data_IF_455379680264
#
_entry.id   IF_455379680264
#
_cell.length_a   1.000
_cell.length_b   1.000
_cell.length_c   1.000
_cell.angle_alpha   90.00
_cell.angle_beta   90.00
_cell.angle_gamma   90.00
#
_symmetry.space_group_name_H-M   'P 1'
#
loop_
_entity.id
_entity.type
_entity.pdbx_description
1 polymer ?
#
# COMPACT_ATOMS: atom_id res chain seq x y z
N UNK A 1 -10.24 2.17 -26.40
CA UNK A 1 -9.38 1.79 -25.60
C UNK A 1 -9.86 2.91 -24.11
N UNK A 2 -9.55 1.93 -23.30
CA UNK A 2 -9.96 2.61 -21.86
C UNK A 2 -8.79 3.87 -21.21
N UNK A 3 -9.91 5.31 -21.21
CA UNK A 3 -8.77 6.21 -20.87
C UNK A 3 -7.84 6.42 -19.87
N UNK A 4 -6.72 6.71 -20.24
CA UNK A 4 -5.48 6.62 -19.04
C UNK A 4 -6.18 7.23 -17.55
N UNK A 5 -7.31 8.27 -17.96
CA UNK A 5 -8.32 8.53 -16.56
C UNK A 5 -8.73 7.37 -15.56
N UNK A 6 -9.52 6.88 -16.75
CA UNK A 6 -10.33 5.42 -15.94
C UNK A 6 -8.77 4.66 -15.04
N UNK A 7 -8.05 4.34 -15.76
CA UNK A 7 -7.06 3.59 -15.37
C UNK A 7 -6.42 4.10 -14.23
N UNK A 8 -6.00 5.27 -13.78
CA UNK A 8 -5.56 6.12 -12.79
C UNK A 8 -6.62 5.93 -11.55
N UNK A 9 -7.58 6.55 -12.06
CA UNK A 9 -9.09 6.54 -10.96
C UNK A 9 -9.26 5.40 -10.16
N UNK A 10 -8.91 4.19 -10.94
CA UNK A 10 -9.07 2.59 -10.32
C UNK A 10 -7.70 2.85 -9.52
N UNK A 11 -6.83 2.88 -10.13
CA UNK A 11 -5.21 2.78 -9.05
C UNK A 11 -6.03 3.65 -7.89
N UNK A 12 -6.23 4.79 -7.58
CA UNK A 12 -6.35 5.46 -6.67
C UNK A 12 -7.31 5.30 -5.65
N UNK A 13 -8.14 4.62 -6.47
CA UNK A 13 -9.44 3.72 -5.14
C UNK A 13 -8.99 2.64 -4.85
N UNK A 14 -8.20 1.78 -5.59
CA UNK A 14 -7.70 0.58 -5.05
C UNK A 14 -6.65 1.14 -3.91
N UNK A 15 -5.68 1.93 -3.89
CA UNK A 15 -5.18 2.29 -2.76
C UNK A 15 -5.58 2.88 -1.44
N UNK A 16 -6.82 4.03 -2.18
CA UNK A 16 -7.76 4.38 -0.78
C UNK A 16 -8.30 2.91 0.08
N UNK A 17 -9.39 2.28 -0.73
CA UNK A 17 -9.52 0.80 -0.57
C UNK A 17 -8.84 0.03 0.13
N UNK A 18 -7.51 -0.37 -0.46
CA UNK A 18 -6.71 -1.00 0.68
C UNK A 18 -5.88 -0.81 1.82
N UNK A 19 -5.63 0.70 1.66
CA UNK A 19 -5.72 1.48 3.08
C UNK A 19 -6.36 1.77 3.92
N UNK A 20 -7.95 1.50 3.83
CA UNK A 20 -8.88 1.95 4.66
C UNK A 20 -9.14 0.16 5.28
N UNK A 21 -8.95 -0.77 4.25
CA UNK A 21 -8.79 -2.50 5.00
C UNK A 21 -7.19 -2.52 5.50
N UNK A 22 -6.32 -1.94 5.44
CA UNK A 22 -5.53 -1.72 6.53
C UNK A 22 -5.52 -1.23 8.13
N UNK A 23 -6.38 -0.06 7.93
CA UNK A 23 -6.81 0.76 9.16
C UNK A 23 -7.71 -0.21 9.78
N UNK A 24 -8.67 -0.83 9.30
CA UNK A 24 -9.42 -1.77 9.74
C UNK A 24 -8.70 -2.76 10.77
N UNK A 25 -7.96 -3.32 9.79
CA UNK A 25 -6.91 -4.47 10.50
C UNK A 25 -6.24 -4.19 11.70
N UNK A 26 -5.46 -2.88 11.60
CA UNK A 26 -4.32 -2.26 12.56
C UNK A 26 -5.51 -2.13 14.23
N UNK A 27 -6.62 -1.55 13.41
CA UNK A 27 -7.65 -1.59 14.96
C UNK A 27 -7.82 -2.87 15.75
N UNK A 28 -8.24 -3.34 15.13
CA UNK A 28 -8.43 -4.86 15.41
C UNK A 28 -7.51 -5.93 16.06
N UNK A 29 -6.41 -4.96 15.32
CA UNK A 29 -4.94 -5.77 15.81
C UNK A 29 -4.95 -5.33 17.72
N UNK A 30 -5.14 -4.46 17.60
CA UNK A 30 -4.85 -3.10 18.72
C UNK A 30 -5.48 -3.95 19.82
N UNK A 31 -7.22 -4.19 19.56
CA UNK A 31 -7.89 -4.60 20.31
C UNK A 31 -7.57 -6.19 20.97
N UNK A 32 -7.30 -7.24 20.06
CA UNK A 32 -6.72 -8.33 20.41
C UNK A 32 -5.43 -8.47 21.33
N UNK A 33 -4.53 -7.09 21.22
CA UNK A 33 -3.30 -7.24 21.70
C UNK A 33 -3.62 -6.63 23.14
N UNK A 34 -4.32 -5.69 22.94
CA UNK A 34 -5.30 -5.18 24.63
C UNK A 34 -5.63 -6.31 25.48
N UNK A 35 -6.14 -7.36 24.83
CA UNK A 35 -6.84 -8.52 25.60
C UNK A 35 -5.72 -9.58 25.90
N UNK A 36 -4.77 -9.42 25.37
CA UNK A 36 -3.81 -9.98 25.98
C UNK A 36 -2.74 -10.08 26.87
N UNK A 37 -3.09 -10.25 28.01
CA UNK A 37 -2.22 -9.70 29.23
C UNK A 37 -0.68 -9.97 29.62
N UNK A 38 -0.28 -10.73 28.57
CA UNK A 38 1.29 -10.90 28.56
C UNK A 38 1.75 -9.68 28.22
N UNK A 39 1.30 -9.03 27.17
CA UNK A 39 1.85 -8.14 26.28
C UNK A 39 3.11 -6.47 26.72
N UNK A 40 4.29 -6.66 26.72
CA UNK A 40 4.71 -5.48 26.78
C UNK A 40 4.18 -4.37 26.59
N UNK A 41 4.17 -3.22 27.91
CA UNK A 41 3.96 -2.09 27.88
C UNK A 41 3.89 -1.04 26.31
N UNK A 42 5.40 -1.53 26.30
CA UNK A 42 5.75 -0.99 24.85
C UNK A 42 5.27 -1.14 23.93
N UNK A 43 4.65 -2.82 23.47
CA UNK A 43 3.99 -3.08 22.62
C UNK A 43 2.51 -2.63 22.38
N UNK A 44 1.64 -2.33 23.54
CA UNK A 44 0.61 -1.59 23.62
C UNK A 44 0.51 -0.13 23.33
N UNK A 45 1.62 0.82 23.69
CA UNK A 45 1.80 2.03 23.50
C UNK A 45 2.24 2.39 21.75
N UNK A 46 2.84 1.58 20.98
CA UNK A 46 3.30 1.41 19.67
C UNK A 46 1.90 1.08 19.10
N UNK A 47 1.26 0.32 19.50
CA UNK A 47 -0.15 -0.32 18.80
C UNK A 47 -1.02 1.08 18.72
N UNK A 48 -1.47 1.70 20.01
CA UNK A 48 -2.16 2.77 20.37
C UNK A 48 -1.49 3.95 19.71
N UNK A 49 0.10 4.21 19.45
CA UNK A 49 0.39 5.45 18.91
C UNK A 49 -0.17 4.81 16.91
N UNK A 50 0.06 4.07 16.65
CA UNK A 50 0.28 3.50 15.55
C UNK A 50 -1.25 3.54 15.13
N UNK A 51 -2.48 3.19 15.87
CA UNK A 51 -4.33 3.72 15.95
C UNK A 51 -4.40 4.75 15.78
N UNK A 52 -3.89 5.72 16.23
CA UNK A 52 -4.24 7.12 16.25
C UNK A 52 -3.54 7.50 15.25
N UNK A 53 -2.29 7.42 14.78
CA UNK A 53 -2.10 7.74 13.31
C UNK A 53 -2.42 7.49 12.14
N UNK A 54 -3.48 6.53 12.72
CA UNK A 54 -4.08 5.61 10.82
C UNK A 54 -5.17 6.50 11.47
N UNK A 55 -5.89 6.76 12.06
CA UNK A 55 -7.13 7.92 12.34
C UNK A 55 -7.30 8.57 11.92
N UNK A 56 -5.86 9.43 12.20
CA UNK A 56 -5.18 10.76 11.59
C UNK A 56 -5.51 10.99 10.07
N UNK A 57 -4.79 9.68 9.44
CA UNK A 57 -4.45 9.21 8.36
C UNK A 57 -5.82 9.57 7.38
N UNK A 58 -7.06 8.78 7.91
CA UNK A 58 -8.38 8.65 7.37
C UNK A 58 -9.12 9.89 7.12
N UNK A 59 -8.92 10.75 8.67
CA UNK A 59 -9.26 11.85 8.83
C UNK A 59 -8.74 12.79 7.94
N UNK A 60 -7.32 13.28 7.03
CA UNK A 60 -6.98 13.72 6.46
C UNK A 60 -7.47 13.48 4.71
N UNK A 61 -7.53 12.09 4.91
CA UNK A 61 -7.94 11.93 3.57
C UNK A 61 -9.10 12.22 3.13
N UNK A 62 -10.53 11.89 4.01
CA UNK A 62 -11.53 12.41 4.09
C UNK A 62 -11.40 14.00 3.98
N UNK A 63 -11.16 14.46 4.40
CA UNK A 63 -11.12 16.17 4.96
C UNK A 63 -10.05 17.05 3.43
N UNK A 64 -9.24 16.11 2.81
CA UNK A 64 -8.74 16.29 1.69
C UNK A 64 -9.79 16.48 0.72
N UNK A 65 -10.20 15.02 0.38
CA UNK A 65 -11.30 14.67 -0.94
C UNK A 65 -12.67 15.39 -0.47
N UNK A 66 -13.12 16.16 0.54
CA UNK A 66 -14.64 16.24 1.17
C UNK A 66 -14.56 18.39 0.57
N UNK A 67 -13.64 18.81 -0.25
CA UNK A 67 -13.54 19.94 -0.61
C UNK A 67 -13.53 20.17 -2.22
N UNK A 68 -14.14 20.60 -3.38
CA UNK A 68 -14.03 20.84 -4.75
C UNK A 68 -12.85 21.82 -4.45
N UNK A 69 -12.78 22.89 -3.67
CA UNK A 69 -11.81 23.86 -3.57
C UNK A 69 -10.43 23.75 -3.29
N UNK A 70 -10.63 22.84 -2.03
CA UNK A 70 -9.00 22.07 -2.00
C UNK A 70 -8.18 21.22 -2.41
N UNK A 71 -9.56 20.75 -3.57
CA UNK A 71 -8.61 20.17 -4.98
C UNK A 71 -8.50 20.58 -5.63
N UNK A 72 -8.36 21.82 -6.10
CA UNK A 72 -8.49 22.82 -6.57
C UNK A 72 -6.49 23.35 -6.37
N UNK A 73 -6.15 23.36 -5.34
CA UNK A 73 -5.24 24.13 -4.42
C UNK A 73 -4.04 23.07 -4.72
N UNK A 74 -4.73 21.80 -4.54
CA UNK A 74 -3.67 20.74 -4.33
C UNK A 74 -3.35 20.65 -5.68
N UNK A 75 -4.28 20.56 -7.17
CA UNK A 75 -4.16 20.53 -8.54
C UNK A 75 -2.92 21.50 -8.51
N UNK A 76 -3.28 23.04 -8.15
CA UNK A 76 -2.31 23.73 -8.84
C UNK A 76 -0.57 23.57 -7.77
N UNK A 77 -0.52 22.85 -6.55
CA UNK A 77 0.48 22.90 -5.75
C UNK A 77 1.74 21.72 -6.76
N UNK A 78 0.88 20.63 -7.25
CA UNK A 78 1.05 19.78 -7.48
C UNK A 78 1.62 20.24 -9.00
N UNK A 79 0.65 20.73 -10.10
CA UNK A 79 1.29 21.66 -11.34
C UNK A 79 2.61 22.10 -10.88
N UNK A 80 2.65 22.93 -9.70
CA UNK A 80 3.87 23.56 -9.18
C UNK A 80 4.90 23.30 -8.97
N UNK A 81 4.71 21.98 -7.99
CA UNK A 81 5.87 20.63 -7.81
C UNK A 81 6.84 20.27 -9.66
N UNK A 82 5.78 20.06 -9.57
CA UNK A 82 6.02 19.05 -11.11
C UNK A 82 6.63 20.03 -12.07
N UNK A 83 6.27 21.35 -12.09
CA UNK A 83 6.74 22.11 -12.84
C UNK A 83 8.79 22.53 -12.45
N UNK A 84 8.54 22.41 -11.42
CA UNK A 84 9.98 23.21 -10.65
C UNK A 84 10.49 21.59 -10.37
N UNK A 85 10.34 20.27 -10.32
CA UNK A 85 10.88 19.04 -10.22
C UNK A 85 11.39 19.12 -11.82
N UNK A 86 10.34 19.23 -12.97
CA UNK A 86 10.76 18.90 -14.20
C UNK A 86 11.53 20.19 -14.77
N UNK A 87 11.43 21.58 -14.35
CA UNK A 87 12.31 22.88 -14.38
C UNK A 87 13.91 21.81 -13.62
N UNK A 88 13.82 21.22 -12.73
CA UNK A 88 15.38 20.96 -11.86
C UNK A 88 15.92 20.19 -12.69
N UNK A 89 15.24 19.00 -13.08
CA UNK A 89 15.61 17.89 -13.55
C UNK A 89 16.14 17.75 -15.49
N UNK A 90 15.05 18.85 -16.07
CA UNK A 90 15.51 19.28 -17.70
C UNK A 90 16.20 20.25 -17.61
N UNK A 91 17.08 20.54 -16.51
CA UNK A 91 18.13 21.83 -16.36
C UNK A 91 17.59 23.23 -17.41
N UNK A 92 16.18 23.18 -17.20
CA UNK A 92 15.67 24.97 -17.68
C UNK A 92 14.86 24.14 -19.09
N UNK A 93 14.87 23.28 -19.86
CA UNK A 93 14.69 23.01 -21.20
C UNK A 93 13.43 23.11 -21.58
N UNK A 94 12.72 22.55 -20.82
CA UNK A 94 11.22 22.61 -20.73
C UNK A 94 10.36 23.64 -19.95
N UNK A 95 9.68 24.58 -20.04
CA UNK A 95 9.36 25.32 -19.25
C UNK A 95 7.63 25.25 -19.04
N UNK A 96 6.71 24.20 -19.44
CA UNK A 96 5.03 24.10 -19.62
C UNK A 96 5.05 22.61 -20.04
N UNK A 97 5.11 21.64 -19.10
CA UNK A 97 4.83 20.11 -19.61
C UNK A 97 3.70 19.27 -19.27
N UNK A 98 2.59 20.45 -18.19
CA UNK A 98 1.31 20.05 -17.87
C UNK A 98 0.44 21.64 -17.54
N UNK A 99 -0.46 21.70 -18.47
CA UNK A 99 -1.41 22.70 -18.09
C UNK A 99 -1.96 22.50 -17.52
N UNK A 100 -2.51 23.60 -16.56
CA UNK A 100 -3.47 23.04 -14.61
C UNK A 100 -4.78 23.24 -15.28
N UNK A 101 -5.44 23.18 -16.36
CA UNK A 101 -6.31 23.00 -16.72
C UNK A 101 -6.95 21.75 -16.90
N UNK A 102 -5.90 21.09 -17.53
CA UNK A 102 -6.16 19.43 -17.56
C UNK A 102 -5.92 18.73 -16.30
N UNK A 103 -5.11 19.26 -15.36
CA UNK A 103 -4.96 18.53 -14.19
C UNK A 103 -6.27 18.88 -13.42
N UNK A 104 -7.03 20.11 -13.43
CA UNK A 104 -7.88 20.43 -12.84
C UNK A 104 -9.12 19.68 -13.04
N UNK A 105 -9.68 19.66 -14.50
CA UNK A 105 -10.75 18.75 -14.72
C UNK A 105 -10.53 17.55 -14.32
N UNK A 106 -9.20 17.35 -14.25
CA UNK A 106 -9.03 15.09 -14.02
C UNK A 106 -9.13 15.11 -12.06
N UNK A 107 -8.60 15.80 -11.38
CA UNK A 107 -8.97 16.70 -10.25
C UNK A 107 -11.04 16.52 -10.15
N UNK A 108 -11.60 17.04 -10.81
CA UNK A 108 -13.10 17.47 -10.65
C UNK A 108 -13.98 15.68 -11.23
N UNK A 109 -13.09 15.15 -11.93
CA UNK A 109 -13.74 13.84 -12.61
C UNK A 109 -13.35 13.00 -11.47
N UNK A 110 -12.38 12.72 -10.83
CA UNK A 110 -11.83 12.32 -9.56
C UNK A 110 -13.16 12.49 -8.32
N UNK A 111 -13.31 13.80 -8.34
CA UNK A 111 -14.01 14.16 -7.18
C UNK A 111 -15.66 13.90 -7.17
N UNK A 112 -15.84 13.73 -8.98
CA UNK A 112 -17.53 13.15 -9.42
C UNK A 112 -17.41 11.93 -9.25
N UNK A 113 -16.69 11.27 -9.71
CA UNK A 113 -16.56 9.35 -9.60
C UNK A 113 -16.56 9.54 -8.16
N UNK A 114 -15.79 9.75 -7.22
CA UNK A 114 -15.92 9.84 -5.37
C UNK A 114 -16.74 9.66 -5.04
N UNK A 115 -17.63 10.87 -5.44
CA UNK A 115 -19.08 11.19 -5.26
C UNK A 115 -20.23 9.80 -5.67
N UNK A 116 -19.84 9.57 -7.10
CA UNK A 116 -21.29 8.75 -7.26
C UNK A 116 -20.39 7.08 -6.56
N UNK A 117 -19.29 6.94 -6.55
CA UNK A 117 -18.82 5.58 -5.62
C UNK A 117 -19.48 5.36 -4.23
N UNK A 118 -18.98 6.72 -3.51
CA UNK A 118 -19.83 6.97 -2.12
C UNK A 118 -21.21 6.39 -1.87
N UNK A 119 -22.19 7.05 -2.90
CA UNK A 119 -23.78 6.55 -3.56
C UNK A 119 -24.05 4.72 -3.39
N UNK A 120 -22.95 4.58 -4.08
CA UNK A 120 -23.34 2.52 -4.02
C UNK A 120 -22.32 2.22 -3.46
N UNK A 121 -22.48 2.06 -2.01
CA UNK A 121 -21.47 1.36 -1.14
C UNK A 121 -21.10 -0.07 -1.27
N UNK A 122 -22.23 -0.82 -2.17
CA UNK A 122 -21.73 -2.06 -2.35
C UNK A 122 -20.84 -2.21 -3.64
N UNK A 123 -20.11 -0.67 -4.07
CA UNK A 123 -19.34 -1.32 -5.08
C UNK A 123 -17.86 -1.33 -4.56
N UNK A 124 -17.69 -0.87 -3.49
CA UNK A 124 -16.51 -0.69 -2.26
C UNK A 124 -16.56 -1.44 -1.61
N UNK A 125 -17.49 -2.43 -1.18
CA UNK A 125 -17.34 -3.60 -0.36
C UNK A 125 -16.84 -4.78 -1.10
N UNK A 126 -16.39 -4.75 -2.20
CA UNK A 126 -15.20 -5.94 -3.07
C UNK A 126 -13.66 -5.55 -2.85
N UNK A 127 -13.58 -4.25 -3.48
CA UNK A 127 -12.12 -4.30 -2.72
C UNK A 127 -11.92 -4.02 -1.85
N UNK A 128 -12.45 -3.74 -1.02
CA UNK A 128 -12.77 -3.84 0.80
C UNK A 128 -12.29 -4.87 1.43
N UNK A 129 -12.46 -6.28 0.96
CA UNK A 129 -12.93 -7.77 1.15
C UNK A 129 -11.86 -7.76 0.47
N UNK A 130 -11.00 -7.46 -0.54
CA UNK A 130 -10.15 -7.84 -0.74
C UNK A 130 -8.70 -7.11 -0.64
N UNK A 131 -9.04 -6.47 -0.22
CA UNK A 131 -8.13 -5.33 0.68
C UNK A 131 -8.07 -6.58 1.82
N UNK A 132 -8.87 -6.45 2.88
CA UNK A 132 -8.65 -7.25 4.09
C UNK A 132 -8.17 -8.67 3.97
N UNK A 133 -8.46 -9.74 2.92
CA UNK A 133 -7.61 -10.92 2.53
C UNK A 133 -6.45 -10.57 2.00
N UNK A 134 -5.55 -9.76 1.57
CA UNK A 134 -4.55 -9.68 1.18
C UNK A 134 -3.76 -8.81 2.28
N UNK A 135 -4.35 -8.09 3.18
CA UNK A 135 -3.81 -7.71 4.23
C UNK A 135 -3.26 -9.18 5.48
N UNK A 136 -4.57 -9.65 5.56
CA UNK A 136 -4.19 -11.17 6.12
C UNK A 136 -3.37 -12.03 5.41
N UNK A 137 -3.50 -12.52 4.05
CA UNK A 137 -2.85 -13.10 3.22
C UNK A 137 -1.19 -12.32 3.63
N UNK A 138 -0.73 -11.48 3.45
CA UNK A 138 0.15 -10.72 4.29
C UNK A 138 1.02 -11.40 5.35
N UNK A 139 -0.06 -10.99 6.57
CA UNK A 139 0.79 -11.32 7.86
C UNK A 139 0.55 -13.23 8.39
N UNK A 140 -0.31 -13.63 7.28
CA UNK A 140 -0.43 -14.99 7.28
C UNK A 140 1.38 -15.36 6.32
N UNK A 141 1.60 -15.24 5.58
CA UNK A 141 2.71 -15.06 4.85
C UNK A 141 4.21 -15.09 6.11
N UNK A 142 4.08 -14.27 6.86
CA UNK A 142 5.28 -14.10 7.55
C UNK A 142 4.59 -14.43 9.13
N UNK A 143 4.39 -14.70 9.31
CA UNK A 143 3.61 -15.90 10.61
C UNK A 143 3.95 -17.54 10.15
N UNK A 144 4.16 -17.83 9.00
CA UNK A 144 4.48 -19.17 8.51
C UNK A 144 6.05 -19.00 8.11
N UNK A 145 6.44 -18.30 7.86
CA UNK A 145 7.44 -17.71 7.63
C UNK A 145 8.36 -18.11 9.16
N UNK A 146 7.76 -17.64 10.26
CA UNK A 146 8.68 -17.52 11.39
C UNK A 146 7.94 -18.72 12.23
N UNK A 147 6.61 -19.55 12.31
CA UNK A 147 6.59 -20.98 12.28
C UNK A 147 7.62 -21.92 11.60
N UNK A 148 7.93 -21.66 10.42
CA UNK A 148 8.87 -22.65 9.58
C UNK A 148 10.30 -22.20 10.36
N UNK A 149 10.53 -21.20 10.78
CA UNK A 149 11.43 -21.12 12.15
C UNK A 149 11.61 -21.91 13.75
N UNK A 150 10.42 -22.17 13.98
CA UNK A 150 9.95 -23.12 15.06
C UNK A 150 9.49 -21.93 16.21
N UNK A 151 8.80 -20.82 15.93
CA UNK A 151 8.81 -19.30 16.49
C UNK A 151 7.48 -18.89 16.59
N UNK A 152 6.91 -18.70 17.99
CA UNK A 152 5.15 -18.63 17.40
C UNK A 152 5.19 -16.89 17.52
N UNK A 153 4.45 -16.21 16.58
CA UNK A 153 4.51 -14.62 16.71
C UNK A 153 3.19 -14.37 16.93
N UNK A 154 3.11 -13.74 18.15
CA UNK A 154 1.14 -13.38 17.83
C UNK A 154 0.84 -12.98 16.23
N UNK A 155 -0.42 -12.86 15.72
CA UNK A 155 -0.52 -12.02 14.78
C UNK A 155 -0.72 -10.94 14.61
N UNK A 156 -1.27 -10.61 15.99
CA UNK A 156 -1.65 -9.40 16.00
C UNK A 156 -0.42 -8.40 16.28
N UNK A 157 0.98 -8.94 16.87
CA UNK A 157 2.40 -7.90 16.71
C UNK A 157 2.72 -7.74 15.67
N UNK A 158 2.17 -9.04 14.25
CA UNK A 158 2.65 -8.99 12.69
C UNK A 158 1.98 -7.59 12.24
N UNK A 159 0.50 -7.62 12.46
CA UNK A 159 0.03 -6.26 12.00
C UNK A 159 0.66 -5.15 11.97
N UNK A 160 1.43 -4.82 13.71
CA UNK A 160 1.29 -3.48 14.00
C UNK A 160 3.01 -3.13 13.62
N UNK A 161 3.73 -4.38 13.40
CA UNK A 161 4.67 -4.28 12.81
C UNK A 161 5.38 -4.01 11.39
N UNK A 162 3.99 -4.69 10.25
CA UNK A 162 3.61 -4.06 9.58
C UNK A 162 2.80 -2.83 8.75
N UNK A 163 2.81 -2.26 10.10
CA UNK A 163 1.86 -0.93 10.17
C UNK A 163 2.41 0.14 10.18
N UNK A 164 3.71 -0.11 11.44
CA UNK A 164 4.86 0.80 11.16
C UNK A 164 6.25 0.89 9.99
N UNK A 165 5.99 -0.06 9.71
CA UNK A 165 7.37 -0.64 8.50
C UNK A 165 6.34 -0.22 7.91
N UNK A 166 5.42 -0.68 6.88
CA UNK A 166 4.57 0.27 5.62
C UNK A 166 4.74 1.48 5.76
N UNK A 167 4.35 2.28 6.93
CA UNK A 167 4.40 3.62 6.84
C UNK A 167 6.14 4.54 6.96
N UNK A 168 7.08 4.01 7.49
CA UNK A 168 8.66 4.35 7.56
C UNK A 168 8.80 4.52 6.12
N UNK A 169 8.40 2.85 5.67
CA UNK A 169 8.93 3.17 3.82
C UNK A 169 8.51 4.08 3.20
N UNK A 170 7.75 4.37 3.22
CA UNK A 170 6.81 5.93 2.85
C UNK A 170 8.01 7.24 2.78
N UNK A 171 8.82 6.87 4.07
CA UNK A 171 10.14 7.95 3.77
C UNK A 171 11.18 7.70 3.30
N UNK A 172 11.11 6.49 3.19
CA UNK A 172 12.59 5.80 2.35
C UNK A 172 12.89 5.99 1.13
N UNK A 173 14.10 6.88 1.23
CA UNK A 173 14.18 7.04 -0.52
C UNK A 173 14.82 5.71 -1.10
N UNK A 174 14.61 4.65 -0.74
CA UNK A 174 15.07 3.03 -1.46
C UNK A 174 13.71 3.34 -2.54
N UNK A 175 13.72 2.50 -3.47
CA UNK A 175 12.69 2.08 -4.72
C UNK A 175 12.15 0.91 -3.57
N UNK A 176 10.76 1.47 -3.27
CA UNK A 176 9.63 0.32 -2.89
C UNK A 176 10.56 0.41 -1.26
N UNK A 177 10.76 0.91 -0.38
CA UNK A 177 11.23 1.26 0.66
C UNK A 177 12.14 -0.22 1.24
N UNK A 178 12.50 -1.14 0.43
CA UNK A 178 13.34 -2.39 0.68
C UNK A 178 14.24 -1.78 1.13
N UNK A 179 15.09 -2.67 2.65
CA UNK A 179 16.05 -2.21 3.48
C UNK A 179 15.42 -1.35 4.75
N UNK A 180 14.72 -0.41 4.27
CA UNK A 180 13.82 0.31 5.82
C UNK A 180 12.97 -0.60 6.28
N UNK A 181 11.89 -1.02 5.45
CA UNK A 181 11.09 -1.42 5.82
C UNK A 181 11.30 -2.94 6.60
N UNK A 182 12.53 -3.30 6.22
CA UNK A 182 12.89 -4.86 6.97
C UNK A 182 13.85 -4.59 8.32
N UNK A 183 14.28 -3.18 8.08
CA UNK A 183 15.01 -2.98 9.19
C UNK A 183 14.06 -2.74 10.56
N UNK A 184 12.99 -2.01 10.20
CA UNK A 184 11.69 -1.28 11.02
C UNK A 184 11.20 -2.66 11.67
N UNK A 185 10.69 -3.12 10.93
CA UNK A 185 10.09 -4.50 11.24
C UNK A 185 11.01 -5.90 12.30
N UNK A 186 12.06 -5.68 11.60
CA UNK A 186 13.40 -6.84 12.51
C UNK A 186 12.98 -5.84 13.84
N UNK A 187 13.46 -4.66 14.06
CA UNK A 187 13.42 -3.72 15.03
C UNK A 187 12.81 -3.86 16.23
N UNK A 188 11.43 -3.67 15.17
CA UNK A 188 10.23 -3.72 16.21
C UNK A 188 9.71 -5.10 17.00
N UNK A 189 10.11 -6.21 15.77
CA UNK A 189 9.35 -7.25 16.09
C UNK A 189 11.00 -7.93 17.66
N UNK A 190 11.77 -7.45 17.69
CA UNK A 190 12.40 -7.65 18.55
C UNK A 190 12.60 -6.66 19.65
N UNK A 191 12.07 -5.84 20.11
CA UNK A 191 11.25 -4.85 20.48
C UNK A 191 10.32 -5.42 21.05
N UNK A 192 9.31 -6.48 20.60
CA UNK A 192 8.54 -7.02 20.71
C UNK A 192 8.83 -8.67 21.42
N UNK A 193 9.98 -9.00 21.96
CA UNK A 193 10.24 -9.87 22.52
C UNK A 193 10.94 -11.01 21.48
N UNK A 194 10.66 -11.13 20.33
CA UNK A 194 10.96 -12.07 19.73
C UNK A 194 12.55 -11.78 19.08
N UNK A 195 13.07 -13.00 19.17
CA UNK A 195 15.06 -13.37 19.41
C UNK A 195 15.56 -12.31 18.08
N UNK A 196 16.33 -11.75 18.07
CA UNK A 196 17.04 -10.63 16.84
C UNK A 196 17.12 -11.70 15.91
N UNK A 197 17.64 -12.47 15.63
CA UNK A 197 18.31 -13.88 15.32
C UNK A 197 17.07 -14.44 14.22
N UNK A 198 15.91 -14.87 14.85
CA UNK A 198 14.66 -15.51 14.66
C UNK A 198 13.78 -14.95 14.10
N UNK A 199 13.94 -13.20 14.27
CA UNK A 199 13.16 -11.92 13.55
C UNK A 199 14.10 -10.98 12.14
N UNK A 200 15.39 -11.41 12.10
CA UNK A 200 16.18 -11.27 10.92
C UNK A 200 15.85 -12.52 9.77
N UNK A 201 15.50 -13.70 10.17
CA UNK A 201 15.55 -14.74 9.26
C UNK A 201 14.03 -14.58 9.02
N UNK A 202 13.17 -14.29 10.31
CA UNK A 202 11.73 -14.99 9.62
C UNK A 202 11.40 -13.54 8.77
N UNK A 203 11.82 -12.52 8.92
CA UNK A 203 11.34 -11.18 7.84
C UNK A 203 12.32 -11.38 6.48
N UNK A 204 13.27 -11.61 6.75
CA UNK A 204 13.79 -11.92 5.33
C UNK A 204 13.41 -13.25 4.36
N UNK A 205 13.07 -14.19 4.95
CA UNK A 205 12.19 -15.81 4.68
C UNK A 205 11.09 -15.26 3.76
N UNK A 206 10.34 -14.56 4.86
CA UNK A 206 8.96 -13.56 4.36
C UNK A 206 9.24 -13.10 2.72
N UNK A 207 10.09 -12.14 2.83
CA UNK A 207 10.00 -11.44 1.89
C UNK A 207 10.81 -11.98 0.80
N UNK A 208 11.64 -13.34 0.87
CA UNK A 208 12.32 -14.15 -0.54
C UNK A 208 10.85 -14.56 -0.78
N UNK A 209 10.36 -15.57 0.11
CA UNK A 209 9.40 -16.20 -0.58
C UNK A 209 8.16 -15.62 -1.62
N UNK A 210 7.88 -14.25 -0.86
CA UNK A 210 7.11 -12.96 -1.93
C UNK A 210 7.42 -12.97 -3.19
N UNK A 211 8.72 -12.34 -2.85
CA UNK A 211 9.64 -12.28 -4.08
C UNK A 211 9.64 -13.31 -5.10
N UNK A 212 9.73 -14.00 -4.79
CA UNK A 212 10.10 -15.66 -5.39
C UNK A 212 8.59 -15.98 -5.74
N UNK A 213 7.73 -16.40 -5.44
CA UNK A 213 6.11 -16.19 -5.50
C UNK A 213 5.81 -15.36 -6.72
N UNK A 214 5.64 -13.96 -6.58
CA UNK A 214 5.42 -13.26 -7.84
C UNK A 214 6.26 -13.53 -8.70
N UNK A 215 7.41 -13.60 -8.94
CA UNK A 215 8.55 -13.80 -9.92
C UNK A 215 7.58 -15.06 -10.28
N UNK A 216 7.77 -16.43 -9.60
CA UNK A 216 7.38 -17.23 -10.47
C UNK A 216 5.70 -17.55 -11.14
N UNK A 217 4.99 -16.81 -10.41
CA UNK A 217 3.95 -16.58 -10.84
C UNK A 217 3.77 -16.12 -11.90
N UNK A 218 4.53 -14.76 -12.37
CA UNK A 218 5.22 -13.90 -13.28
C UNK A 218 5.08 -14.67 -14.44
N UNK A 219 5.88 -15.41 -14.33
CA UNK A 219 7.08 -16.47 -15.13
C UNK A 219 5.67 -17.04 -16.27
N UNK A 220 5.39 -17.83 -14.96
CA UNK A 220 3.73 -18.83 -16.03
C UNK A 220 3.16 -18.14 -16.67
N UNK A 221 2.62 -16.84 -15.67
CA UNK A 221 1.64 -16.09 -16.60
C UNK A 221 1.75 -15.77 -17.79
N UNK A 222 3.09 -15.12 -18.17
CA UNK A 222 3.86 -14.92 -18.95
C UNK A 222 3.76 -15.93 -20.11
N UNK A 223 4.55 -17.10 -19.70
CA UNK A 223 4.73 -18.50 -20.88
C UNK A 223 3.06 -18.43 -21.30
N UNK A 224 1.96 -18.64 -20.43
CA UNK A 224 0.45 -19.08 -20.74
C UNK A 224 -0.11 -17.62 -21.88
N UNK A 225 0.75 -16.52 -21.73
CA UNK A 225 0.18 -15.38 -22.37
C UNK A 225 0.81 -15.40 -24.18
N UNK A 226 2.37 -15.78 -23.78
CA UNK A 226 2.88 -16.07 -24.93
C UNK A 226 2.22 -17.01 -25.83
N UNK A 227 2.33 -18.39 -25.45
CA UNK A 227 1.41 -19.52 -25.91
C UNK A 227 0.29 -19.26 -26.35
N UNK A 228 -0.73 -18.42 -25.22
CA UNK A 228 -1.97 -18.10 -26.63
C UNK A 228 -1.58 -16.82 -27.26
N UNK A 229 -0.87 -15.97 -27.39
CA UNK A 229 -0.83 -14.65 -28.45
C UNK A 229 0.09 -15.21 -29.49
N UNK A 230 1.39 -15.95 -29.24
CA UNK A 230 2.22 -16.00 -30.29
C UNK A 230 1.92 -17.00 -31.01
N UNK A 231 0.52 -18.23 -30.62
CA UNK A 231 -0.04 -18.85 -32.01
C UNK A 231 -1.12 -17.33 -33.14
N UNK A 232 -1.44 -16.86 -32.82
CA UNK A 232 -1.97 -15.96 -33.31
C UNK A 232 -1.13 -14.79 -34.62
N UNK A 233 0.20 -14.98 -34.25
CA UNK A 233 0.78 -14.13 -35.10
C UNK A 233 1.05 -14.77 -36.40
N UNK A 234 1.37 -16.05 -36.33
CA UNK A 234 1.80 -17.29 -37.37
C UNK A 234 0.14 -17.90 -38.43
N UNK A 235 -0.61 -17.73 -37.64
CA UNK A 235 -1.97 -17.90 -38.58
C UNK A 235 -2.24 -16.72 -39.44
N UNK A 236 -1.75 -15.48 -39.32
CA UNK A 236 -1.77 -14.33 -39.89
C UNK A 236 -1.29 -14.14 -41.01
N UNK A 237 -0.09 -14.69 -41.01
CA UNK A 237 1.06 -14.72 -42.20
C UNK A 237 1.31 -16.10 -43.03
N UNK A 238 0.42 -17.04 -43.51
CA UNK A 238 -0.06 -17.65 -43.66
C UNK A 238 -1.59 -17.85 -44.17
#
# INVERSE_FOLDING_TARGET
>A
GVSACRATMAQIIRYVMMFASFMIMILLSVIFLSLDQGVDRLLISISIAMSFMTIVSAFTLIFFFSSRTRMVRAAKYTVLLVNNLAKFVTFGKKKHLLKAVDVEKYFVDIYHDYIEIQQEKKILLKPLMWGVVANVLDVCLIAVAFLALGFWVNPAVLFVALGISSFAAIFAATPGGSGVYEAIMITFLASAGVPADVAIAGTLLARVTLFAGTICFGFLFYQMTIHKYGKMSDAANS
#
